data_IF_250485563786
#
_entry.id   IF_250485563786
#
_cell.length_a   1.000
_cell.length_b   1.000
_cell.length_c   1.000
_cell.angle_alpha   90.00
_cell.angle_beta   90.00
_cell.angle_gamma   90.00
#
_symmetry.space_group_name_H-M   'P 1'
#
loop_
_entity.id
_entity.type
_entity.pdbx_description
1 polymer ?
#
# COMPACT_ATOMS: atom_id res chain seq x y z
N UNK A 1 11.62 -6.25 -51.83
CA UNK A 1 11.39 -6.58 -50.67
C UNK A 1 11.31 -5.69 -49.64
N UNK A 2 11.07 -6.53 -48.64
CA UNK A 2 10.37 -6.35 -47.25
C UNK A 2 10.15 -4.76 -47.05
N UNK A 3 8.89 -4.66 -46.80
CA UNK A 3 8.35 -3.42 -45.47
C UNK A 3 8.86 -3.08 -44.27
N UNK A 4 9.71 -2.07 -44.01
CA UNK A 4 10.03 -2.52 -42.49
C UNK A 4 9.22 -1.39 -42.08
N UNK A 5 7.99 -1.87 -41.15
CA UNK A 5 7.19 -1.19 -40.45
C UNK A 5 7.94 -0.91 -38.63
N UNK A 6 8.20 0.28 -39.09
CA UNK A 6 8.40 0.92 -37.30
C UNK A 6 7.35 0.93 -36.79
N UNK A 7 7.23 -0.26 -36.12
CA UNK A 7 6.29 -0.32 -35.29
C UNK A 7 7.07 0.94 -33.84
N UNK A 8 6.48 2.14 -34.03
CA UNK A 8 6.50 2.89 -32.89
C UNK A 8 5.62 2.63 -31.74
N UNK A 9 6.31 2.32 -30.56
CA UNK A 9 5.56 1.72 -29.40
C UNK A 9 4.71 3.22 -28.81
N UNK A 10 3.84 2.46 -28.42
CA UNK A 10 3.18 3.65 -27.47
C UNK A 10 3.37 3.80 -26.36
N UNK A 11 4.80 3.89 -25.55
CA UNK A 11 4.84 3.57 -24.42
C UNK A 11 5.41 5.35 -24.25
N UNK A 12 5.52 5.99 -24.75
CA UNK A 12 6.51 7.20 -24.92
C UNK A 12 5.36 8.34 -24.62
N UNK A 13 4.15 8.37 -23.92
CA UNK A 13 3.48 9.17 -24.13
C UNK A 13 2.85 9.59 -22.26
N UNK A 14 3.55 8.77 -21.80
CA UNK A 14 3.32 9.10 -19.80
C UNK A 14 4.74 10.18 -19.72
N UNK A 15 6.13 10.04 -20.35
CA UNK A 15 6.94 10.69 -20.01
C UNK A 15 7.17 12.22 -19.94
N UNK A 16 6.11 13.24 -20.90
CA UNK A 16 6.45 14.53 -21.23
C UNK A 16 5.35 15.26 -19.97
N UNK A 17 5.33 15.28 -19.49
CA UNK A 17 4.17 16.43 -18.63
C UNK A 17 4.36 15.75 -16.61
N UNK A 18 5.84 15.76 -16.98
CA UNK A 18 6.21 16.36 -15.11
C UNK A 18 6.60 17.68 -15.23
N UNK A 19 5.77 18.49 -15.66
CA UNK A 19 5.80 20.16 -14.88
C UNK A 19 5.70 19.77 -13.29
N UNK A 20 6.98 20.21 -12.82
CA UNK A 20 7.18 20.14 -10.82
C UNK A 20 6.05 20.62 -10.71
N UNK A 21 4.65 20.52 -10.60
CA UNK A 21 3.46 20.63 -9.51
C UNK A 21 4.10 20.44 -8.41
N UNK A 22 4.34 21.71 -7.55
CA UNK A 22 4.37 21.62 -6.33
C UNK A 22 3.23 20.70 -5.62
N UNK A 23 3.77 19.41 -5.32
CA UNK A 23 2.61 18.41 -4.68
C UNK A 23 2.16 18.97 -3.57
N UNK A 24 0.93 19.36 -4.04
CA UNK A 24 -0.51 19.52 -2.78
C UNK A 24 -0.61 18.72 -1.38
N UNK A 25 0.22 17.89 -1.65
CA UNK A 25 0.41 16.63 0.08
C UNK A 25 0.53 17.70 0.74
N UNK A 26 0.72 16.87 1.91
CA UNK A 26 1.54 17.17 3.42
C UNK A 26 2.63 16.36 3.36
N UNK A 27 3.25 16.83 4.06
CA UNK A 27 4.94 16.44 4.42
C UNK A 27 5.04 14.94 4.91
N UNK A 28 5.89 14.31 4.39
CA UNK A 28 6.01 12.89 4.80
C UNK A 28 6.13 12.83 6.01
N UNK A 29 6.52 13.22 6.87
CA UNK A 29 6.26 13.72 8.29
C UNK A 29 5.02 13.63 8.79
N UNK A 30 4.26 14.00 8.58
CA UNK A 30 2.93 14.54 8.82
C UNK A 30 1.94 12.94 8.38
N UNK A 31 2.68 12.63 7.38
CA UNK A 31 1.53 10.71 6.83
C UNK A 31 2.18 9.86 8.05
N UNK A 32 3.61 9.52 8.06
CA UNK A 32 3.96 8.62 8.66
C UNK A 32 5.15 9.19 9.57
N UNK A 33 5.17 7.96 10.91
CA UNK A 33 6.47 7.73 11.40
C UNK A 33 7.76 7.14 11.12
N UNK A 34 8.49 7.76 10.78
CA UNK A 34 9.83 7.42 10.14
C UNK A 34 11.34 7.90 10.79
N UNK A 35 12.23 7.14 10.37
CA UNK A 35 13.67 7.79 10.87
C UNK A 35 14.70 6.93 9.23
N UNK A 36 15.25 8.32 9.36
CA UNK A 36 16.36 8.22 7.99
C UNK A 36 18.07 7.78 8.83
N UNK A 37 17.79 7.62 10.57
CA UNK A 37 19.15 7.75 11.18
C UNK A 37 19.50 5.82 10.96
N UNK A 38 21.05 5.55 10.40
CA UNK A 38 21.38 4.41 9.78
C UNK A 38 21.59 3.59 11.04
N UNK A 39 21.06 3.45 12.42
CA UNK A 39 21.19 2.84 13.30
C UNK A 39 19.98 2.60 14.05
N UNK A 40 18.88 2.76 13.35
CA UNK A 40 17.70 2.48 13.47
C UNK A 40 17.41 1.21 12.72
N UNK A 41 17.01 0.12 13.35
CA UNK A 41 16.11 -1.04 12.79
C UNK A 41 15.14 -0.60 12.50
N UNK A 42 14.86 -0.83 10.94
CA UNK A 42 13.68 -0.31 10.11
C UNK A 42 13.74 1.19 9.43
N UNK A 43 14.88 1.80 10.03
CA UNK A 43 15.13 3.02 9.08
C UNK A 43 14.89 2.82 7.86
N UNK A 44 14.66 4.60 7.17
CA UNK A 44 14.96 4.72 5.87
C UNK A 44 16.37 5.43 5.44
N UNK A 45 17.26 4.72 6.05
CA UNK A 45 18.49 5.72 6.05
C UNK A 45 19.34 5.44 4.70
N UNK A 46 18.70 4.30 4.08
CA UNK A 46 19.37 3.77 2.36
C UNK A 46 18.72 4.73 1.29
N UNK A 47 17.26 5.60 1.85
CA UNK A 47 17.08 6.81 0.85
C UNK A 47 17.17 8.01 1.10
N UNK A 48 17.24 8.43 2.81
CA UNK A 48 18.09 9.79 2.81
C UNK A 48 16.14 10.59 2.99
N UNK A 49 16.17 11.70 3.46
CA UNK A 49 14.44 12.32 3.52
C UNK A 49 14.59 13.02 1.82
N UNK A 50 15.34 13.25 1.53
CA UNK A 50 14.86 14.05 -0.20
C UNK A 50 14.49 12.78 -0.72
N UNK A 51 14.80 11.30 -0.91
CA UNK A 51 14.46 10.60 -2.17
C UNK A 51 13.02 10.08 -1.33
N UNK A 52 13.17 10.59 0.13
CA UNK A 52 11.69 9.48 0.69
C UNK A 52 10.53 10.95 0.52
N UNK A 53 11.03 11.85 0.12
CA UNK A 53 9.94 13.14 -0.16
C UNK A 53 9.58 12.93 -1.68
N UNK A 54 10.75 12.70 -2.47
CA UNK A 54 10.06 12.47 -3.96
C UNK A 54 9.22 11.60 -4.06
N UNK A 55 9.67 10.27 -3.60
CA UNK A 55 8.97 9.11 -3.68
C UNK A 55 7.43 9.53 -3.74
N UNK A 56 6.71 10.38 -2.52
CA UNK A 56 6.15 10.54 -1.81
C UNK A 56 5.29 11.65 -2.81
N UNK A 57 5.96 12.27 -3.77
CA UNK A 57 5.47 13.31 -4.44
C UNK A 57 4.92 13.08 -5.92
N UNK A 58 5.95 11.46 -6.45
CA UNK A 58 5.75 10.79 -7.62
C UNK A 58 4.50 9.74 -7.27
N UNK A 59 4.06 9.11 -5.83
CA UNK A 59 3.00 8.02 -4.99
C UNK A 59 1.95 9.76 -5.62
N UNK A 60 2.08 10.58 -5.09
CA UNK A 60 0.77 11.63 -5.50
C UNK A 60 0.04 12.21 -6.93
N UNK A 61 1.34 12.17 -7.23
CA UNK A 61 1.33 12.27 -9.09
C UNK A 61 0.14 11.45 -9.28
N UNK A 62 0.74 10.04 -9.24
CA UNK A 62 0.55 8.85 -9.95
C UNK A 62 -1.39 8.60 -9.30
N UNK A 63 -1.65 9.38 -7.89
CA UNK A 63 -2.58 9.05 -7.15
C UNK A 63 -3.69 10.23 -8.08
N UNK A 64 -2.95 11.02 -8.47
CA UNK A 64 -3.62 12.41 -8.89
C UNK A 64 -4.10 12.07 -10.42
N UNK A 65 -3.29 11.33 -11.35
CA UNK A 65 -3.48 11.04 -13.05
C UNK A 65 -4.52 9.67 -12.66
N UNK A 66 -4.24 8.92 -11.62
CA UNK A 66 -5.24 8.01 -11.42
C UNK A 66 -6.38 8.15 -11.22
N UNK A 67 -6.89 9.40 -10.32
CA UNK A 67 -7.89 9.55 -9.69
C UNK A 67 -8.64 10.18 -11.48
N UNK A 68 -7.72 11.24 -11.87
CA UNK A 68 -8.22 11.80 -13.76
C UNK A 68 -8.37 10.73 -14.38
N UNK A 69 -8.00 9.48 -14.68
CA UNK A 69 -7.83 8.32 -15.46
C UNK A 69 -9.69 7.67 -14.97
N UNK A 70 -10.07 7.29 -13.78
CA UNK A 70 -10.94 7.10 -13.35
C UNK A 70 -11.94 7.99 -14.03
N UNK A 71 -11.80 9.36 -14.00
CA UNK A 71 -12.95 10.28 -14.43
C UNK A 71 -13.23 10.43 -15.73
N UNK A 72 -11.84 10.31 -16.61
CA UNK A 72 -12.33 10.17 -18.00
C UNK A 72 -12.66 9.13 -18.76
N UNK A 73 -12.48 7.81 -17.93
CA UNK A 73 -13.16 6.44 -17.79
C UNK A 73 -14.29 6.75 -18.24
N UNK A 74 -15.13 7.50 -17.30
CA UNK A 74 -16.50 7.90 -17.31
C UNK A 74 -17.26 8.49 -18.11
N UNK A 75 -16.06 9.33 -18.49
CA UNK A 75 -16.73 10.75 -19.68
C UNK A 75 -16.33 10.48 -21.07
N UNK A 76 -17.56 9.86 -22.13
CA UNK A 76 -17.04 9.53 -23.07
C UNK A 76 -16.58 11.20 -24.10
N UNK A 77 -17.02 12.25 -23.28
CA UNK A 77 -16.50 13.31 -23.71
C UNK A 77 -15.18 13.91 -24.06
N UNK A 78 -14.74 13.30 -23.00
CA UNK A 78 -13.12 13.33 -22.67
C UNK A 78 -12.05 12.96 -24.08
N UNK A 79 -11.31 14.01 -23.90
CA UNK A 79 -9.89 13.75 -25.34
C UNK A 79 -8.92 12.53 -25.10
N UNK A 80 -8.89 11.88 -23.71
CA UNK A 80 -8.35 10.82 -23.50
C UNK A 80 -9.25 9.73 -23.09
N UNK A 81 -10.67 9.43 -23.21
CA UNK A 81 -11.48 8.61 -22.70
C UNK A 81 -10.91 7.47 -23.31
N UNK A 82 -10.61 6.94 -24.44
CA UNK A 82 -10.45 6.00 -25.61
C UNK A 82 -9.02 4.69 -25.08
N UNK A 83 -8.06 6.17 -24.84
CA UNK A 83 -7.09 5.73 -23.92
C UNK A 83 -7.11 5.03 -22.59
N UNK A 84 -7.87 5.83 -21.70
CA UNK A 84 -7.89 5.71 -20.46
C UNK A 84 -8.47 3.74 -20.31
N UNK A 85 -9.99 4.18 -21.42
CA UNK A 85 -10.92 2.92 -21.15
C UNK A 85 -9.76 1.41 -21.62
N UNK A 86 -9.26 1.48 -22.39
CA UNK A 86 -7.83 0.14 -22.30
C UNK A 86 -7.29 0.24 -21.51
N UNK A 87 -6.65 1.10 -20.59
CA UNK A 87 -5.71 0.97 -19.61
C UNK A 87 -6.63 0.61 -18.62
N UNK A 88 -7.94 1.06 -18.39
CA UNK A 88 -8.76 0.55 -17.17
C UNK A 88 -9.14 -0.75 -17.61
N UNK A 89 -9.26 -0.96 -18.38
CA UNK A 89 -9.85 -2.59 -18.85
C UNK A 89 -8.36 -3.75 -19.09
N UNK A 90 -7.42 -3.33 -19.14
CA UNK A 90 -6.27 -4.15 -19.18
C UNK A 90 -6.03 -4.25 -17.52
N UNK A 91 -5.58 -2.84 -16.77
CA UNK A 91 -5.49 -2.96 -15.45
C UNK A 91 -6.34 -3.72 -14.61
N UNK A 92 -7.69 -3.84 -15.08
CA UNK A 92 -8.65 -4.38 -13.84
C UNK A 92 -9.42 -5.32 -14.29
N UNK A 93 -9.09 -6.25 -15.77
CA UNK A 93 -9.56 -6.78 -16.43
C UNK A 93 -11.12 -6.80 -16.99
N UNK A 94 -11.15 -5.54 -17.53
CA UNK A 94 -12.51 -5.02 -17.90
C UNK A 94 -13.86 -5.45 -16.75
N UNK A 95 -13.42 -4.54 -15.99
CA UNK A 95 -14.58 -4.22 -14.20
C UNK A 95 -15.37 -4.19 -14.74
N UNK A 96 -16.36 -4.93 -13.99
CA UNK A 96 -18.03 -4.34 -14.00
C UNK A 96 -18.04 -2.71 -13.47
N UNK A 97 -19.22 -2.26 -13.10
CA UNK A 97 -19.35 -1.01 -12.58
C UNK A 97 -19.19 -0.78 -11.47
N UNK A 98 -19.66 -2.04 -10.30
CA UNK A 98 -19.19 -2.08 -8.92
C UNK A 98 -17.82 -2.25 -8.59
N UNK A 99 -17.36 -2.52 -9.51
CA UNK A 99 -16.18 -3.08 -9.44
C UNK A 99 -15.07 -1.85 -9.60
N UNK A 100 -15.41 -1.08 -10.80
CA UNK A 100 -15.15 0.25 -10.60
C UNK A 100 -15.31 1.12 -9.87
N UNK A 101 -16.63 1.12 -9.47
CA UNK A 101 -17.18 2.45 -8.25
C UNK A 101 -15.72 2.00 -7.19
N UNK A 102 -15.60 0.71 -6.73
CA UNK A 102 -14.61 0.36 -6.28
C UNK A 102 -13.26 1.24 -6.05
N UNK A 103 -12.52 0.65 -7.24
CA UNK A 103 -11.23 0.84 -7.65
C UNK A 103 -11.46 2.47 -7.57
N UNK A 104 -12.15 3.42 -8.24
CA UNK A 104 -11.98 4.84 -8.05
C UNK A 104 -12.00 5.26 -6.43
N UNK A 105 -13.18 4.59 -5.41
CA UNK A 105 -12.83 4.99 -4.71
C UNK A 105 -11.68 5.03 -3.50
N UNK A 106 -11.23 3.68 -4.01
CA UNK A 106 -10.11 3.72 -3.65
C UNK A 106 -8.58 4.47 -4.12
N UNK A 107 -8.65 4.74 -5.36
CA UNK A 107 -7.80 5.80 -5.83
C UNK A 107 -7.96 7.42 -5.17
N UNK A 108 -9.26 7.70 -5.24
CA UNK A 108 -9.38 8.78 -4.16
C UNK A 108 -9.50 9.29 -3.28
N UNK A 109 -9.42 8.13 -2.76
CA UNK A 109 -9.15 7.54 -0.99
C UNK A 109 -7.66 7.99 -0.82
N UNK A 110 -6.68 6.92 -1.78
CA UNK A 110 -4.73 7.28 -1.56
C UNK A 110 -4.76 8.99 -1.81
N UNK A 111 -5.55 9.36 -2.72
CA UNK A 111 -4.97 11.02 -3.28
C UNK A 111 -5.13 11.92 -1.79
N UNK A 112 -6.95 11.70 -1.28
CA UNK A 112 -7.24 12.66 -0.32
C UNK A 112 -6.44 12.18 0.97
N UNK A 113 -6.04 11.13 1.21
CA UNK A 113 -5.21 10.30 2.85
C UNK A 113 -4.08 11.06 2.47
N UNK A 114 -3.37 11.66 0.95
CA UNK A 114 -2.37 12.16 0.89
C UNK A 114 -2.21 13.48 0.74
N UNK A 115 -3.20 14.37 0.87
CA UNK A 115 -3.42 15.86 1.44
C UNK A 115 -4.04 15.84 2.95
N UNK A 116 -4.67 15.26 3.28
CA UNK A 116 -5.23 15.20 4.80
C UNK A 116 -4.64 14.17 5.99
N UNK A 117 -3.72 13.11 5.26
CA UNK A 117 -3.13 12.05 6.46
C UNK A 117 -4.43 10.97 7.06
N UNK A 118 -5.87 11.87 7.36
CA UNK A 118 -6.68 10.84 7.02
C UNK A 118 -6.88 10.07 8.26
N UNK A 119 -7.63 9.04 8.43
CA UNK A 119 -7.98 8.07 9.05
C UNK A 119 -7.20 7.06 8.63
N UNK A 120 -6.78 6.12 9.62
CA UNK A 120 -5.56 4.62 9.10
C UNK A 120 -5.92 3.63 9.65
N UNK A 121 -5.98 2.30 9.73
CA UNK A 121 -6.69 1.36 10.54
C UNK A 121 -8.43 1.45 11.00
N UNK A 122 -9.06 1.56 9.79
CA UNK A 122 -10.38 1.34 9.88
C UNK A 122 -10.84 2.70 11.26
N UNK A 123 -10.44 3.91 11.01
CA UNK A 123 -10.82 4.91 11.46
C UNK A 123 -9.93 5.44 13.35
N UNK A 124 -8.67 4.67 12.86
CA UNK A 124 -7.78 5.11 13.76
C UNK A 124 -6.91 6.10 13.90
N UNK A 125 -6.60 7.37 14.14
CA UNK A 125 -6.06 8.66 13.83
C UNK A 125 -4.28 8.26 14.40
N UNK A 126 -4.21 7.38 14.58
CA UNK A 126 -2.31 6.62 14.82
C UNK A 126 -1.49 6.49 13.53
N UNK A 127 -0.88 8.21 13.79
CA UNK A 127 0.19 7.92 11.84
C UNK A 127 0.90 6.64 11.96
N UNK A 128 0.90 6.20 10.88
CA UNK A 128 1.21 4.43 10.75
C UNK A 128 2.56 4.52 10.59
N UNK A 129 3.26 3.66 10.47
CA UNK A 129 4.83 3.68 10.83
C UNK A 129 5.19 3.22 9.30
N UNK A 130 6.54 4.34 8.68
CA UNK A 130 7.35 3.64 7.41
C UNK A 130 8.57 2.92 7.80
N UNK A 131 8.48 1.80 7.40
CA UNK A 131 9.57 1.02 7.17
C UNK A 131 10.37 0.66 5.89
N UNK A 132 11.80 1.08 5.85
CA UNK A 132 12.31 0.32 4.86
C UNK A 132 13.09 -0.18 4.73
N UNK A 133 12.77 -1.76 4.60
CA UNK A 133 13.58 -2.65 4.55
C UNK A 133 13.32 -3.97 5.51
N UNK A 134 13.31 -5.06 5.72
CA UNK A 134 13.06 -6.21 6.65
C UNK A 134 12.98 -6.26 8.20
N UNK A 135 13.64 -5.14 8.34
CA UNK A 135 14.43 -5.28 9.73
C UNK A 135 13.56 -5.09 11.33
N UNK A 136 12.49 -4.66 10.60
CA UNK A 136 11.49 -4.37 11.83
C UNK A 136 10.50 -4.99 12.13
N UNK A 137 10.45 -6.36 10.97
CA UNK A 137 9.74 -7.38 10.91
C UNK A 137 10.61 -8.41 11.83
N UNK A 138 10.19 -8.54 13.08
CA UNK A 138 10.90 -8.88 13.80
C UNK A 138 9.59 -10.44 13.77
N UNK A 139 10.33 -11.45 12.80
CA UNK A 139 9.33 -12.65 12.59
C UNK A 139 9.35 -13.26 13.67
N UNK A 140 7.89 -12.96 14.38
CA UNK A 140 7.71 -13.89 15.49
C UNK A 140 6.82 -14.88 14.65
N UNK A 141 7.76 -15.95 15.16
CA UNK A 141 7.08 -17.70 14.65
C UNK A 141 6.66 -17.61 15.87
N UNK A 142 5.39 -18.92 15.63
CA UNK A 142 4.56 -19.62 16.41
C UNK A 142 4.92 -20.18 17.94
N UNK A 143 6.73 -19.88 17.99
CA UNK A 143 7.29 -19.98 19.95
C UNK A 143 7.72 -18.74 20.25
N UNK A 144 7.00 -17.77 19.72
CA UNK A 144 7.31 -16.28 20.04
C UNK A 144 6.42 -16.07 21.50
N UNK A 145 6.82 -15.58 22.17
CA UNK A 145 5.67 -14.89 23.46
C UNK A 145 4.92 -14.08 23.32
N UNK A 146 3.60 -14.06 23.41
CA UNK A 146 2.83 -13.26 22.93
C UNK A 146 2.66 -12.05 23.29
N UNK A 147 2.77 -10.59 23.28
CA UNK A 147 2.26 -9.34 23.60
C UNK A 147 1.04 -9.16 23.55
N UNK A 148 0.78 -8.02 24.65
CA UNK A 148 -0.65 -7.35 24.65
C UNK A 148 -0.53 -6.00 24.19
N UNK A 149 -1.70 -5.25 23.86
CA UNK A 149 -1.63 -3.83 23.14
C UNK A 149 -0.60 -2.91 23.77
N UNK A 150 0.08 -3.46 24.63
CA UNK A 150 0.84 -2.43 25.28
C UNK A 150 2.28 -2.78 24.84
N UNK A 151 2.61 -3.49 24.14
CA UNK A 151 3.76 -4.74 24.22
C UNK A 151 4.19 -5.13 25.01
N UNK A 152 3.45 -5.60 26.50
CA UNK A 152 3.71 -6.40 27.78
C UNK A 152 3.99 -7.63 27.51
N UNK A 153 4.53 -8.96 27.82
CA UNK A 153 4.66 -10.25 27.55
C UNK A 153 3.23 -11.17 28.62
N UNK A 154 2.34 -11.39 27.40
CA UNK A 154 1.49 -11.85 28.44
C UNK A 154 2.00 -13.74 29.03
N UNK A 155 1.54 -13.97 29.92
CA UNK A 155 1.37 -14.94 30.84
C UNK A 155 0.17 -15.90 31.31
N UNK A 156 0.17 -16.82 31.20
CA UNK A 156 -0.90 -17.75 32.06
C UNK A 156 -1.40 -17.46 33.20
N UNK A 157 -2.36 -16.89 33.94
CA UNK A 157 -3.25 -16.35 34.81
C UNK A 157 -2.87 -17.68 36.14
N UNK A 158 -2.77 -18.72 36.04
CA UNK A 158 -3.00 -20.02 36.65
C UNK A 158 -1.89 -20.38 36.97
N UNK A 159 -0.41 -20.34 36.19
CA UNK A 159 0.79 -20.36 36.32
C UNK A 159 2.17 -19.88 36.27
N UNK A 160 1.89 -18.41 35.37
CA UNK A 160 2.54 -17.85 35.02
C UNK A 160 3.63 -17.94 33.94
N UNK A 161 3.02 -19.12 33.09
CA UNK A 161 4.22 -19.59 32.32
C UNK A 161 3.76 -18.28 31.07
N UNK A 162 5.02 -17.98 30.08
CA UNK A 162 4.48 -17.16 28.74
C UNK A 162 3.78 -18.03 27.72
N UNK A 163 2.50 -17.04 27.34
CA UNK A 163 1.73 -17.39 26.48
C UNK A 163 2.55 -17.25 25.55
N UNK A 164 2.75 -18.30 24.53
CA UNK A 164 3.26 -18.62 22.87
C UNK A 164 2.26 -18.36 22.41
N UNK A 165 2.62 -17.41 20.81
CA UNK A 165 1.77 -17.46 19.36
C UNK A 165 0.75 -18.89 19.09
N UNK A 166 1.96 -19.76 19.12
CA UNK A 166 0.85 -20.91 19.07
C UNK A 166 -0.32 -21.74 20.57
N UNK A 167 -0.34 -21.05 21.22
CA UNK A 167 -1.44 -21.27 22.48
C UNK A 167 -2.37 -20.50 21.82
N UNK A 168 -2.41 -19.64 21.12
CA UNK A 168 -3.50 -18.62 21.21
C UNK A 168 -4.63 -19.68 20.47
N UNK A 169 -5.61 -19.78 20.59
CA UNK A 169 -6.66 -20.25 19.67
C UNK A 169 -7.78 -19.55 19.01
N UNK A 170 -7.28 -18.18 19.05
CA UNK A 170 -8.00 -16.83 17.94
C UNK A 170 -6.67 -16.55 17.12
N UNK A 171 -5.70 -16.90 17.25
CA UNK A 171 -4.68 -16.33 16.35
C UNK A 171 -4.47 -17.72 15.59
N UNK A 172 -4.60 -18.72 16.02
CA UNK A 172 -4.86 -20.24 15.09
C UNK A 172 -6.34 -20.03 14.45
N UNK A 173 -7.20 -19.84 14.83
CA UNK A 173 -8.39 -19.60 14.19
C UNK A 173 -8.55 -18.89 12.79
N UNK A 174 -7.79 -17.11 13.34
CA UNK A 174 -7.64 -16.56 12.36
C UNK A 174 -7.16 -17.01 10.83
N UNK A 175 -5.49 -17.91 11.37
CA UNK A 175 -4.77 -18.19 10.64
C UNK A 175 -5.37 -19.34 9.75
N UNK A 176 -6.30 -20.32 10.35
CA UNK A 176 -7.12 -21.40 9.26
C UNK A 176 -8.55 -20.49 8.69
N UNK A 177 -9.19 -19.36 8.69
CA UNK A 177 -9.37 -18.66 7.81
C UNK A 177 -9.15 -18.25 7.47
N UNK A 178 -7.99 -17.37 7.20
CA UNK A 178 -7.42 -16.78 6.08
C UNK A 178 -6.52 -17.78 5.08
N UNK A 179 -6.45 -18.88 5.69
CA UNK A 179 -5.89 -20.12 5.38
C UNK A 179 -7.11 -20.74 3.97
N UNK A 180 -7.87 -20.83 4.68
CA UNK A 180 -9.03 -21.24 3.63
C UNK A 180 -9.82 -20.49 2.57
N UNK A 181 -9.77 -18.98 3.21
CA UNK A 181 -10.20 -17.36 2.60
C UNK A 181 -9.00 -17.43 0.60
N UNK A 182 -7.77 -17.95 1.47
CA UNK A 182 -6.59 -17.63 0.22
C UNK A 182 -6.34 -19.07 -0.81
N UNK A 183 -7.13 -19.74 -0.75
CA UNK A 183 -6.54 -21.72 -1.05
C UNK A 183 -5.38 -22.04 -0.41
N UNK A 184 -4.68 -21.92 0.08
CA UNK A 184 -3.77 -22.30 0.79
C UNK A 184 -3.55 -23.13 1.91
N UNK A 185 -2.41 -24.35 2.68
CA UNK A 185 -2.57 -24.59 3.98
C UNK A 185 -1.92 -23.77 4.80
N UNK A 186 -2.71 -23.98 6.47
CA UNK A 186 -2.24 -22.94 7.52
C UNK A 186 -0.55 -22.61 7.88
N UNK A 187 -0.22 -23.60 7.71
CA UNK A 187 1.51 -24.29 8.02
C UNK A 187 2.26 -23.17 6.91
N UNK A 188 1.59 -22.47 5.53
CA UNK A 188 2.61 -21.38 4.69
C UNK A 188 2.29 -20.38 4.86
N UNK A 189 1.14 -19.68 6.17
CA UNK A 189 0.92 -18.38 6.50
C UNK A 189 1.71 -18.35 7.88
N UNK A 190 2.66 -17.01 7.55
CA UNK A 190 3.50 -16.67 8.87
C UNK A 190 2.33 -15.68 9.65
N UNK A 191 2.63 -15.70 11.18
CA UNK A 191 1.50 -15.73 12.19
C UNK A 191 1.20 -13.81 11.95
#
# INVERSE_FOLDING_TARGET
>A
MRSIRLMLVPGLLFAALVNLVEADRIPLSKLFRYTVEPNIAGSCSEYGEDTLNAIADDAYALATHGSQAMSDFQNTDAATHDAVKRLVDTMFFRPSDDEFETVRTRVDGVRSWMETGGNVNNGQNKKTYLFCGDSWAIRKDMKSQMKDKDGNNIVFKSSGKPIRIKDSKTMNKAREDLAKKIGTKESRLFP
#
